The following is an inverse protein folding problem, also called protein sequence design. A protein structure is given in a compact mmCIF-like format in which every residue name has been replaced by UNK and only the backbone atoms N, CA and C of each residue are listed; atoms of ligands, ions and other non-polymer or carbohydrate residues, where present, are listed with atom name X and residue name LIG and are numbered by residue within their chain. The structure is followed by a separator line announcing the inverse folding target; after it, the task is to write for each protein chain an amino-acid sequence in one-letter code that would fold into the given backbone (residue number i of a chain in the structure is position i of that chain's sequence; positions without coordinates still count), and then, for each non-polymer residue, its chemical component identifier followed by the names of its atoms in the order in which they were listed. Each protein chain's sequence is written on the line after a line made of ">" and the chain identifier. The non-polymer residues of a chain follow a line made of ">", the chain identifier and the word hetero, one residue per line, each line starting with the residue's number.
data_IF_772186479783
#
_entry.id   IF_772186479783
#
_cell.length_a   1.000
_cell.length_b   1.000
_cell.length_c   1.000
_cell.angle_alpha   90.00
_cell.angle_beta   90.00
_cell.angle_gamma   90.00
#
_symmetry.space_group_name_H-M   'P 1'
#
loop_
_entity.id
_entity.type
_entity.pdbx_description
1 polymer ?
#
# COMPACT_ATOMS: atom_id res chain seq x y z
N UNK A 1 -4.23 1.16 -23.10
CA UNK A 1 -4.39 1.55 -21.45
C UNK A 1 -2.52 2.62 -21.85
N UNK A 2 -3.18 4.05 -21.32
CA UNK A 2 -1.68 4.99 -20.81
C UNK A 2 -1.13 4.62 -20.07
N UNK A 3 0.31 4.54 -19.72
CA UNK A 3 1.41 4.25 -18.89
C UNK A 3 0.52 4.81 -17.38
N UNK A 4 0.30 6.03 -17.66
CA UNK A 4 -0.06 6.45 -16.56
C UNK A 4 -1.56 6.30 -15.76
N UNK A 5 -2.50 5.62 -16.38
CA UNK A 5 -3.44 5.02 -15.92
C UNK A 5 -3.06 3.65 -15.63
N UNK A 6 -2.18 2.92 -15.76
CA UNK A 6 -1.86 1.90 -15.59
C UNK A 6 -1.32 2.48 -14.00
N UNK A 7 -0.42 3.08 -13.45
CA UNK A 7 0.66 3.23 -12.50
C UNK A 7 -0.56 3.68 -11.42
N UNK A 8 -1.44 5.27 -12.04
CA UNK A 8 -2.34 5.31 -11.10
C UNK A 8 -3.30 3.94 -10.83
N UNK A 9 -3.47 2.99 -11.63
CA UNK A 9 -4.48 1.70 -11.47
C UNK A 9 -3.39 0.51 -10.00
N UNK A 10 -2.29 0.70 -10.32
CA UNK A 10 -1.23 0.10 -9.21
C UNK A 10 -1.09 0.47 -7.83
N UNK A 11 -1.49 1.59 -7.88
CA UNK A 11 -1.45 2.75 -7.01
C UNK A 11 -3.08 2.33 -6.32
N UNK A 12 -4.19 2.45 -6.31
CA UNK A 12 -5.54 2.52 -6.05
C UNK A 12 -5.16 0.71 -5.74
N UNK A 13 -4.74 0.07 -6.40
CA UNK A 13 -4.86 -1.50 -5.80
C UNK A 13 -3.85 -1.96 -4.29
N UNK A 14 -2.83 -0.89 -4.49
CA UNK A 14 -2.39 -0.87 -3.31
C UNK A 14 -2.66 -0.29 -1.96
N UNK A 15 -3.50 0.44 -2.16
CA UNK A 15 -4.41 0.89 -1.29
C UNK A 15 -5.37 0.06 -0.57
N UNK A 16 -6.35 -0.90 -1.76
CA UNK A 16 -7.19 -1.52 -1.27
C UNK A 16 -6.55 -2.52 -0.31
N UNK A 17 -5.34 -3.22 -0.97
CA UNK A 17 -4.86 -4.72 -0.23
C UNK A 17 -4.43 -4.16 1.12
N UNK A 18 -3.80 -2.85 1.47
CA UNK A 18 -3.40 -1.93 2.73
C UNK A 18 -4.41 -2.06 3.80
N UNK A 19 -5.64 -1.60 3.59
CA UNK A 19 -6.82 -1.48 4.22
C UNK A 19 -7.31 -3.30 4.23
N UNK A 20 -7.52 -3.48 3.32
CA UNK A 20 -7.63 -4.95 3.55
C UNK A 20 -7.08 -5.88 5.11
N UNK A 21 -5.20 -5.98 4.93
CA UNK A 21 -4.10 -6.18 5.68
C UNK A 21 -4.38 -5.61 6.89
N UNK A 22 -4.79 -4.04 6.92
CA UNK A 22 -5.07 -3.05 8.50
C UNK A 22 -6.23 -4.00 8.97
N UNK A 23 -7.01 -4.18 8.26
CA UNK A 23 -8.53 -4.65 8.82
C UNK A 23 -8.26 -5.83 9.26
N UNK A 24 -7.43 -6.89 8.78
CA UNK A 24 -6.98 -8.49 9.40
C UNK A 24 -6.19 -7.61 10.45
N UNK A 25 -5.26 -7.09 10.31
CA UNK A 25 -4.36 -6.55 11.79
C UNK A 25 -5.49 -6.19 13.00
N UNK A 26 -6.23 -5.39 12.63
CA UNK A 26 -7.27 -4.93 13.73
C UNK A 26 -7.76 -6.02 14.05
N UNK A 27 -8.42 -6.78 13.60
CA UNK A 27 -9.54 -7.96 13.98
C UNK A 27 -8.25 -8.82 15.01
N UNK A 28 -7.18 -9.43 14.10
CA UNK A 28 -6.05 -10.17 15.43
C UNK A 28 -5.66 -9.74 16.25
N UNK A 29 -5.94 -7.56 16.25
CA UNK A 29 -5.86 -7.31 17.98
C UNK A 29 -7.02 -7.22 18.53
N UNK A 30 -7.93 -7.01 18.47
CA UNK A 30 -9.22 -7.29 19.35
C UNK A 30 -9.53 -8.48 19.28
N UNK A 31 -9.18 -9.49 18.88
CA UNK A 31 -10.17 -11.15 19.10
C UNK A 31 -9.03 -11.88 19.60
N UNK A 32 -7.69 -11.62 19.31
CA UNK A 32 -6.66 -12.71 19.99
C UNK A 32 -5.80 -11.80 20.81
N UNK A 33 -5.74 -10.63 20.86
CA UNK A 33 -5.09 -9.61 21.79
C UNK A 33 -3.77 -9.48 21.28
N UNK A 34 -3.65 -9.83 20.53
CA UNK A 34 -2.02 -9.39 19.35
C UNK A 34 -1.52 -8.24 19.52
N UNK A 35 -0.43 -8.59 19.92
CA UNK A 35 -0.42 -6.63 19.21
C UNK A 35 -0.52 -5.99 18.20
N UNK A 36 -1.22 -5.21 17.92
CA UNK A 36 -1.53 -4.43 16.17
C UNK A 36 -0.42 -4.26 15.70
N UNK A 37 0.81 -3.71 15.98
CA UNK A 37 1.94 -3.47 15.41
C UNK A 37 3.16 -4.54 15.31
N UNK A 38 2.38 -5.94 14.68
CA UNK A 38 3.07 -6.90 14.07
C UNK A 38 4.19 -6.65 13.17
N UNK A 39 5.40 -7.84 13.19
CA UNK A 39 6.16 -7.43 11.76
C UNK A 39 5.66 -8.06 10.40
N UNK A 40 4.26 -8.15 10.77
CA UNK A 40 3.62 -8.66 9.41
C UNK A 40 2.97 -6.87 9.22
N UNK A 41 2.05 -5.91 10.41
CA UNK A 41 1.49 -5.24 9.75
C UNK A 41 3.12 -4.10 9.53
N UNK A 42 3.70 -4.22 10.27
CA UNK A 42 5.22 -3.17 9.65
C UNK A 42 5.93 -3.34 8.50
N UNK A 43 5.67 -4.67 7.93
CA UNK A 43 5.84 -5.45 6.76
C UNK A 43 4.75 -4.17 5.97
N UNK A 44 4.04 -4.92 5.92
CA UNK A 44 2.56 -4.25 4.78
C UNK A 44 2.51 -2.75 4.69
N UNK A 45 2.71 -2.09 5.95
CA UNK A 45 3.35 -0.45 5.67
C UNK A 45 4.27 -0.13 5.04
N UNK A 46 5.49 -0.58 5.30
CA UNK A 46 6.70 -0.53 4.28
C UNK A 46 6.21 -0.91 3.29
N UNK A 47 5.80 -1.95 2.96
CA UNK A 47 5.52 -2.31 1.03
C UNK A 47 4.77 -1.33 0.45
N UNK A 48 3.70 -1.00 1.35
CA UNK A 48 2.52 0.35 0.66
C UNK A 48 3.84 1.82 0.70
N UNK A 49 4.43 2.47 1.35
CA UNK A 49 5.23 2.89 1.22
C UNK A 49 6.01 3.09 0.18
N UNK A 50 6.82 1.89 -0.40
CA UNK A 50 7.48 1.78 -0.90
C UNK A 50 7.10 1.94 -2.79
N UNK A 51 5.55 1.11 -2.51
CA UNK A 51 4.84 0.95 -3.86
C UNK A 51 4.45 2.70 -4.27
N UNK A 52 4.04 3.58 -3.44
CA UNK A 52 3.64 4.73 -3.42
C UNK A 52 4.52 5.75 -3.67
N UNK A 53 5.98 5.60 -3.00
CA UNK A 53 7.55 6.28 -3.95
C UNK A 53 7.80 6.01 -4.97
N UNK A 54 7.62 4.56 -5.97
CA UNK A 54 7.82 4.52 -6.80
C UNK A 54 6.73 5.15 -7.85
N UNK A 55 5.55 4.40 -7.77
CA UNK A 55 4.43 5.44 -8.43
C UNK A 55 4.60 7.02 -8.55
N UNK A 56 5.10 7.72 -7.37
CA UNK A 56 4.90 9.40 -7.53
C UNK A 56 6.22 9.28 -8.55
N UNK A 57 7.74 8.34 -8.13
CA UNK A 57 8.74 8.60 -9.16
C UNK A 57 8.28 8.73 -10.39
N UNK A 58 7.76 7.58 -10.66
CA UNK A 58 7.04 7.01 -12.06
C UNK A 58 6.15 7.92 -12.88
N UNK A 59 5.53 8.92 -12.27
CA UNK A 59 4.38 10.09 -12.56
C UNK A 59 5.25 11.06 -12.51
N UNK A 60 6.44 11.44 -11.95
CA UNK A 60 6.97 12.44 -12.17
C UNK A 60 7.85 12.59 -13.53
N UNK A 61 8.55 11.52 -13.72
CA UNK A 61 9.50 11.30 -14.65
C UNK A 61 8.35 11.28 -15.61
N UNK A 62 7.01 10.97 -15.64
CA UNK A 62 5.69 11.29 -16.70
C UNK A 62 5.56 12.65 -17.40
N UNK A 63 6.04 13.33 -16.21
CA UNK A 63 5.04 14.65 -16.39
C UNK A 63 6.64 16.04 -16.78
N UNK A 64 7.63 15.35 -17.07
CA UNK A 64 8.82 15.98 -17.75
C UNK A 64 8.75 15.62 -19.35
N UNK A 65 7.75 16.42 -19.87
CA UNK A 65 7.24 16.28 -21.24
C UNK A 65 7.35 17.75 -21.53
#
# INVERSE_FOLDING_TARGET
>A
MTQRKLWVMLFVMSIIVTLIGLGFSVYNYYVFDKPFMTTTTKGLLAAFFLCATMVAISLSKSNKK
#
